data_IF_863965742915
#
_entry.id   IF_863965742915
#
_cell.length_a   1.000
_cell.length_b   1.000
_cell.length_c   1.000
_cell.angle_alpha   90.00
_cell.angle_beta   90.00
_cell.angle_gamma   90.00
#
_symmetry.space_group_name_H-M   'P 1'
#
loop_
_entity.id
_entity.type
_entity.pdbx_description
1 polymer ?
#
# COMPACT_ATOMS: atom_id res chain seq x y z
N UNK A 1 -32.94 3.62 -0.88
CA UNK A 1 -32.28 1.98 -1.54
C UNK A 1 -30.71 2.40 -1.20
N UNK A 2 -29.87 2.07 -0.84
CA UNK A 2 -28.30 1.86 -1.03
C UNK A 2 -28.13 1.70 -2.12
N UNK A 3 -26.97 2.86 -2.75
CA UNK A 3 -26.24 2.56 -3.54
C UNK A 3 -24.98 2.69 -3.67
N UNK A 4 -23.91 1.72 -4.21
CA UNK A 4 -22.39 2.38 -4.01
C UNK A 4 -21.69 2.96 -5.22
N UNK A 5 -21.01 4.14 -4.89
CA UNK A 5 -20.65 4.48 -6.18
C UNK A 5 -18.97 4.50 -6.17
N UNK A 6 -19.77 3.29 -7.74
CA UNK A 6 -17.61 2.38 -7.13
C UNK A 6 -16.94 3.15 -8.05
N UNK A 7 -17.08 4.29 -8.99
CA UNK A 7 -16.12 5.31 -9.61
C UNK A 7 -15.34 6.26 -8.16
N UNK A 8 -16.34 6.63 -7.40
CA UNK A 8 -15.88 7.51 -6.60
C UNK A 8 -14.56 6.73 -5.46
N UNK A 9 -15.44 5.60 -5.31
CA UNK A 9 -14.34 4.46 -4.74
C UNK A 9 -13.15 4.16 -4.71
N UNK A 10 -13.07 3.47 -6.44
CA UNK A 10 -11.73 3.41 -7.12
C UNK A 10 -11.01 4.37 -7.37
N UNK A 11 -11.59 5.64 -7.48
CA UNK A 11 -10.26 7.06 -7.19
C UNK A 11 -10.24 7.16 -6.53
N UNK A 12 -10.48 7.04 -5.18
CA UNK A 12 -10.69 7.70 -3.16
C UNK A 12 -9.55 6.38 -3.16
N UNK A 13 -9.70 5.68 -3.64
CA UNK A 13 -8.19 4.04 -3.00
C UNK A 13 -7.18 4.34 -4.20
N UNK A 14 -6.82 4.66 -5.04
CA UNK A 14 -5.80 4.88 -6.59
C UNK A 14 -4.73 5.78 -5.30
N UNK A 15 -5.05 6.59 -4.30
CA UNK A 15 -3.91 7.18 -4.01
C UNK A 15 -3.02 6.70 -3.44
N UNK A 16 -1.66 6.93 -4.56
CA UNK A 16 -0.14 6.38 -3.88
C UNK A 16 0.39 6.47 -2.53
N UNK A 17 -0.29 7.55 -1.61
CA UNK A 17 -0.13 7.67 -0.53
C UNK A 17 -0.50 6.28 0.58
N UNK A 18 -1.55 5.70 0.36
CA UNK A 18 -2.39 4.98 0.65
C UNK A 18 -1.69 3.62 1.18
N UNK A 19 -0.51 3.71 -0.13
CA UNK A 19 0.64 2.29 -0.27
C UNK A 19 1.91 2.47 0.09
N UNK A 20 2.00 3.60 1.29
CA UNK A 20 3.07 4.22 1.72
C UNK A 20 3.93 2.96 3.04
N UNK A 21 2.77 2.87 3.30
CA UNK A 21 3.03 1.55 4.19
C UNK A 21 3.61 -0.12 3.95
N UNK A 22 2.84 -0.14 2.84
CA UNK A 22 3.60 -1.08 2.01
C UNK A 22 5.05 -0.97 1.47
N UNK A 23 5.40 0.07 1.12
CA UNK A 23 6.61 0.03 0.98
C UNK A 23 7.54 0.33 2.10
N UNK A 24 7.35 0.76 3.07
CA UNK A 24 8.00 0.70 4.67
C UNK A 24 7.97 -1.35 4.91
N UNK A 25 6.60 -2.06 4.69
CA UNK A 25 7.13 -3.65 5.07
C UNK A 25 7.97 -3.91 3.88
N UNK A 26 8.27 -3.63 2.53
CA UNK A 26 9.39 -3.74 1.79
C UNK A 26 10.51 -3.96 2.46
N UNK A 27 10.71 -2.23 2.62
CA UNK A 27 12.25 -2.08 3.32
C UNK A 27 12.22 -3.35 4.51
N UNK A 28 11.26 -2.97 5.24
CA UNK A 28 11.58 -4.42 6.25
C UNK A 28 11.62 -5.56 5.95
N UNK A 29 11.33 -5.92 4.97
CA UNK A 29 11.52 -7.44 4.35
C UNK A 29 12.75 -7.83 3.42
N UNK A 30 13.84 -5.78 3.19
CA UNK A 30 15.05 -6.26 2.65
C UNK A 30 15.95 -5.96 4.24
N UNK A 31 15.28 -6.19 5.38
CA UNK A 31 16.26 -6.47 6.66
C UNK A 31 16.27 -5.13 7.36
N UNK A 32 15.83 -3.35 6.87
CA UNK A 32 15.69 -2.62 7.56
C UNK A 32 14.77 -2.25 8.73
N UNK A 33 15.83 -1.91 9.78
CA UNK A 33 14.60 -1.96 10.80
C UNK A 33 13.24 -0.81 10.58
N UNK A 34 12.11 -1.59 11.10
CA UNK A 34 10.99 -0.83 11.06
C UNK A 34 11.06 0.71 11.07
N UNK A 35 11.61 1.20 12.47
CA UNK A 35 12.05 3.00 12.66
C UNK A 35 12.47 3.54 11.57
N UNK A 36 13.66 2.99 11.17
CA UNK A 36 14.06 3.26 9.53
C UNK A 36 13.54 3.63 8.32
N UNK A 37 12.72 2.18 8.35
CA UNK A 37 12.05 2.11 7.67
C UNK A 37 10.63 3.22 7.48
N UNK A 38 10.52 3.49 8.13
CA UNK A 38 9.36 4.66 8.38
C UNK A 38 10.24 5.65 8.30
N UNK A 39 11.01 6.05 8.80
CA UNK A 39 11.78 7.75 8.50
C UNK A 39 11.97 7.70 7.10
N UNK A 40 12.35 6.42 6.20
CA UNK A 40 12.85 6.35 4.65
C UNK A 40 11.29 6.86 3.74
N UNK A 41 10.91 6.55 3.82
CA UNK A 41 9.19 6.27 3.76
C UNK A 41 8.64 7.86 3.86
N UNK A 42 9.33 8.23 5.10
CA UNK A 42 8.50 9.72 5.29
C UNK A 42 9.49 10.50 4.60
N UNK A 43 10.48 10.44 4.26
CA UNK A 43 11.55 11.34 3.25
C UNK A 43 11.13 10.97 1.93
N UNK A 44 10.97 9.87 1.56
CA UNK A 44 9.85 9.78 0.26
C UNK A 44 8.70 10.72 -0.06
N UNK A 45 7.71 10.50 1.07
CA UNK A 45 6.32 11.50 0.87
C UNK A 45 6.29 12.29 1.11
N UNK A 46 7.79 13.21 1.67
CA UNK A 46 7.80 14.63 2.07
C UNK A 46 8.42 15.15 0.59
N UNK A 47 9.15 14.15 -0.34
CA UNK A 47 10.06 14.55 -1.67
C UNK A 47 8.98 14.57 -2.52
N UNK A 48 7.77 13.79 -2.56
CA UNK A 48 6.70 13.40 -3.35
C UNK A 48 5.57 14.78 -3.30
N UNK A 49 5.67 15.18 -1.84
CA UNK A 49 4.62 16.22 -1.97
C UNK A 49 4.94 17.63 -2.51
N UNK A 50 6.48 17.92 -1.88
CA UNK A 50 7.32 18.84 -2.18
C UNK A 50 7.45 18.76 -3.90
N UNK A 51 7.78 18.08 -4.92
CA UNK A 51 8.04 17.90 -6.19
C UNK A 51 6.26 17.72 -6.91
N UNK A 52 5.45 17.94 -6.01
CA UNK A 52 4.34 17.37 -6.56
C UNK A 52 4.08 16.11 -8.14
N UNK A 53 5.23 15.15 -7.43
CA UNK A 53 5.58 14.27 -8.22
C UNK A 53 4.64 12.79 -7.33
N UNK A 54 3.63 12.30 -8.06
CA UNK A 54 3.06 10.98 -6.94
C UNK A 54 3.69 10.27 -6.85
N UNK A 55 4.10 9.64 -5.36
CA UNK A 55 4.60 8.61 -5.16
C UNK A 55 4.86 7.50 -5.82
N UNK A 56 4.11 7.07 -6.49
CA UNK A 56 4.30 6.01 -7.51
C UNK A 56 5.12 5.95 -8.37
N UNK A 57 5.24 7.45 -8.76
CA UNK A 57 6.07 7.91 -9.99
C UNK A 57 7.49 8.41 -9.32
N UNK A 58 7.73 8.76 -8.25
CA UNK A 58 8.74 9.20 -7.63
C UNK A 58 10.03 8.50 -7.85
N UNK A 59 11.12 8.70 -8.63
CA UNK A 59 12.42 7.72 -8.30
C UNK A 59 12.95 7.30 -7.05
N UNK A 60 12.81 6.75 -6.63
CA UNK A 60 12.79 6.43 -4.89
C UNK A 60 14.54 5.91 -4.61
N UNK A 61 15.37 5.75 -5.60
CA UNK A 61 16.66 5.75 -5.25
C UNK A 61 17.50 7.07 -5.17
N UNK A 62 16.97 8.22 -6.25
CA UNK A 62 17.45 9.40 -5.79
C UNK A 62 16.54 10.01 -4.19
N UNK A 63 16.11 9.36 -3.40
CA UNK A 63 15.37 9.30 -2.21
C UNK A 63 16.44 8.60 -1.21
N UNK A 64 17.09 7.84 -1.38
CA UNK A 64 18.03 7.09 -0.79
C UNK A 64 18.25 5.54 -1.14
N UNK A 65 19.67 5.10 -1.40
CA UNK A 65 19.91 3.91 -2.17
C UNK A 65 19.31 2.67 -1.17
N UNK A 66 18.75 2.91 0.12
CA UNK A 66 18.49 1.82 0.66
C UNK A 66 16.60 1.22 -0.51
N UNK A 67 16.46 1.74 -1.19
CA UNK A 67 15.27 1.95 -2.15
C UNK A 67 16.09 1.49 -3.69
N UNK A 68 15.85 0.07 -3.88
CA UNK A 68 16.12 -0.24 -5.29
C UNK A 68 14.68 -0.34 -6.36
N UNK A 69 15.56 -0.41 -7.42
CA UNK A 69 14.67 -0.34 -8.60
C UNK A 69 13.32 -1.20 -8.31
N UNK A 70 12.94 -2.34 -7.18
CA UNK A 70 11.92 -3.23 -7.08
C UNK A 70 11.10 -2.89 -6.20
N UNK A 71 11.37 -1.52 -5.78
CA UNK A 71 10.85 -1.18 -4.72
C UNK A 71 9.22 -0.19 -5.29
N UNK A 72 9.44 0.45 -6.12
CA UNK A 72 8.36 0.39 -7.25
C UNK A 72 6.94 -0.20 -7.49
N UNK A 73 7.38 -1.68 -6.95
CA UNK A 73 6.64 -2.86 -7.26
C UNK A 73 5.58 -2.73 -6.33
N UNK A 74 5.48 -2.22 -5.07
CA UNK A 74 4.34 -2.09 -3.70
C UNK A 74 3.25 -1.14 -4.39
N UNK A 75 3.30 -0.28 -5.48
CA UNK A 75 2.17 0.23 -5.77
C UNK A 75 1.61 -0.26 -6.44
N UNK A 76 0.69 -1.30 -5.77
CA UNK A 76 -0.42 -2.08 -6.29
C UNK A 76 -1.50 -2.46 -5.41
N UNK A 77 -2.59 -1.53 -5.57
CA UNK A 77 -3.71 -2.09 -4.58
C UNK A 77 -3.93 -3.34 -4.72
N UNK A 78 -4.10 -3.98 -5.48
CA UNK A 78 -4.49 -5.42 -6.24
C UNK A 78 -3.46 -6.50 -4.93
N UNK A 79 -2.07 -6.22 -5.39
CA UNK A 79 -1.02 -6.71 -4.33
C UNK A 79 -1.39 -6.61 -3.09
N UNK A 80 -1.38 -5.11 -2.61
CA UNK A 80 -1.64 -4.73 -1.38
C UNK A 80 -2.72 -5.77 -0.59
N UNK A 81 -3.80 -5.86 -1.26
CA UNK A 81 -4.42 -6.16 -0.51
C UNK A 81 -4.65 -8.08 -0.49
N UNK A 82 -4.26 -8.17 -1.80
CA UNK A 82 -3.79 -9.65 -1.64
C UNK A 82 -2.79 -10.31 -0.50
N UNK A 83 -1.58 -9.44 -0.21
CA UNK A 83 -1.21 -9.47 0.89
C UNK A 83 -1.18 -9.57 2.03
N UNK A 84 -2.26 -8.94 2.40
CA UNK A 84 -3.43 -8.74 3.79
C UNK A 84 -3.76 -10.35 4.53
N UNK A 85 -3.46 -11.62 4.56
CA UNK A 85 -3.53 -12.83 4.69
C UNK A 85 -3.75 -12.87 6.54
N UNK A 86 -3.48 -12.15 7.21
CA UNK A 86 -3.94 -12.30 8.35
C UNK A 86 -5.40 -12.26 8.60
N UNK A 87 -6.16 -13.04 9.57
CA UNK A 87 -6.89 -13.46 10.05
C UNK A 87 -7.98 -12.13 10.35
N UNK A 88 -9.12 -11.94 9.75
CA UNK A 88 -9.84 -10.58 10.24
C UNK A 88 -8.71 -9.40 8.71
N UNK A 89 -8.26 -9.30 8.18
CA UNK A 89 -8.08 -8.65 6.86
C UNK A 89 -8.34 -8.66 6.07
N UNK A 90 -8.31 -7.19 5.41
CA UNK A 90 -9.28 -7.08 4.01
C UNK A 90 -8.64 -7.91 2.76
N UNK A 91 -8.43 -8.96 2.71
CA UNK A 91 -7.93 -9.81 1.43
C UNK A 91 -9.24 -10.19 0.83
N UNK A 92 -9.05 -10.41 -0.16
CA UNK A 92 -10.53 -10.93 -0.97
C UNK A 92 -10.78 -12.07 -0.89
N UNK A 93 -9.72 -13.60 -0.01
CA UNK A 93 -10.43 -14.37 0.32
C UNK A 93 -10.63 -14.45 1.88
N UNK A 94 -10.22 -13.68 2.50
CA UNK A 94 -10.84 -13.46 3.65
C UNK A 94 -11.86 -13.04 3.48
N UNK A 95 -12.63 -11.83 2.71
CA UNK A 95 -13.42 -11.29 2.79
C UNK A 95 -14.91 -12.44 2.26
N UNK A 96 -14.47 -13.28 1.41
CA UNK A 96 -14.98 -14.42 1.14
C UNK A 96 -15.37 -15.67 1.76
N UNK A 97 -14.60 -16.11 2.29
CA UNK A 97 -14.86 -16.91 3.67
C UNK A 97 -15.46 -16.04 4.89
N UNK A 98 -15.25 -14.75 5.04
CA UNK A 98 -16.65 -14.30 5.57
C UNK A 98 -17.55 -13.82 5.74
N UNK A 99 -18.00 -13.93 4.16
CA UNK A 99 -19.11 -13.96 3.94
C UNK A 99 -19.64 -14.90 3.46
N UNK A 100 -19.41 -16.17 3.55
CA UNK A 100 -19.72 -17.36 3.22
C UNK A 100 -20.15 -17.80 4.74
N UNK A 101 -19.26 -17.67 5.88
CA UNK A 101 -19.75 -18.08 6.99
C UNK A 101 -20.96 -17.10 7.77
N UNK A 102 -21.34 -16.31 7.49
CA UNK A 102 -22.17 -15.05 8.06
C UNK A 102 -23.56 -16.03 6.92
N UNK A 103 -23.39 -16.36 5.69
CA UNK A 103 -24.68 -16.55 5.38
C UNK A 103 -24.99 -18.38 5.76
N UNK A 104 -24.56 -19.17 5.95
CA UNK A 104 -24.85 -20.33 6.83
C UNK A 104 -25.13 -20.28 8.44
N UNK A 105 -24.87 -19.09 8.74
CA UNK A 105 -25.47 -18.68 10.25
C UNK A 105 -26.97 -18.16 10.15
#
# INVERSE_FOLDING_TARGET
EMEINEDACAAASDDPLLLATDLADWLVKQGIPFRSAHELVGKAVATSIQSSIPLDKLDLTEVDPAFTSEASAVFSLKTALEARTNPGAPSIKNIRAQIARWRDV
#
